data_IF_691869375083
#
_entry.id   IF_691869375083
#
_cell.length_a   1.000
_cell.length_b   1.000
_cell.length_c   1.000
_cell.angle_alpha   90.00
_cell.angle_beta   90.00
_cell.angle_gamma   90.00
#
_symmetry.space_group_name_H-M   'P 1'
#
loop_
_entity.id
_entity.type
_entity.pdbx_description
1 polymer ?
#
# COMPACT_ATOMS: atom_id res chain seq x y z
N UNK A 1 -10.04 -5.51 13.74
CA UNK A 1 -9.95 -5.38 12.10
C UNK A 1 -10.30 -3.91 12.37
N UNK A 2 -9.02 -2.96 11.43
CA UNK A 2 -9.64 -2.06 10.86
C UNK A 2 -10.37 -2.08 9.81
N UNK A 3 -11.43 -1.58 9.90
CA UNK A 3 -12.14 -1.27 8.42
C UNK A 3 -12.21 0.06 8.58
N UNK A 4 -11.67 0.45 7.41
CA UNK A 4 -11.36 1.41 6.80
C UNK A 4 -12.52 2.10 5.95
N UNK A 5 -13.32 1.44 5.45
CA UNK A 5 -14.48 1.51 3.82
C UNK A 5 -14.85 2.54 4.49
N UNK A 6 -15.49 2.69 5.43
CA UNK A 6 -16.28 3.91 5.52
C UNK A 6 -15.67 5.88 5.37
N UNK A 7 -14.47 5.82 5.24
CA UNK A 7 -13.36 6.46 5.45
C UNK A 7 -13.09 7.34 3.82
N UNK A 8 -13.22 6.60 2.89
CA UNK A 8 -12.41 6.80 1.83
C UNK A 8 -13.13 8.43 0.91
N UNK A 9 -14.38 8.39 0.94
CA UNK A 9 -14.89 9.14 0.18
C UNK A 9 -13.98 10.74 0.45
N UNK A 10 -13.77 11.39 1.73
CA UNK A 10 -13.35 12.56 1.51
C UNK A 10 -11.93 12.53 1.79
N UNK A 11 -11.16 11.66 1.57
CA UNK A 11 -9.97 11.59 2.07
C UNK A 11 -8.65 12.71 0.97
N UNK A 12 -9.59 12.43 -0.38
CA UNK A 12 -8.54 13.77 -1.16
C UNK A 12 -8.94 14.96 -0.61
N UNK A 13 -10.10 15.62 -0.38
CA UNK A 13 -10.06 16.75 0.33
C UNK A 13 -9.25 16.89 1.39
N UNK A 14 -9.61 15.98 2.19
CA UNK A 14 -8.41 15.63 3.09
C UNK A 14 -7.00 16.29 3.02
N UNK A 15 -6.62 15.39 2.37
CA UNK A 15 -5.03 15.06 1.69
C UNK A 15 -4.56 16.89 0.94
N UNK A 16 -5.36 17.10 0.39
CA UNK A 16 -5.27 18.55 -0.39
C UNK A 16 -4.93 19.40 0.78
N UNK A 17 -6.11 19.35 1.70
CA UNK A 17 -5.91 20.60 3.11
C UNK A 17 -4.56 20.64 3.76
N UNK A 18 -3.65 19.39 3.54
CA UNK A 18 -2.94 18.43 5.04
C UNK A 18 -1.47 19.42 3.30
N UNK A 19 -1.64 19.39 2.53
CA UNK A 19 -1.00 19.67 1.15
C UNK A 19 -0.73 21.16 1.65
N UNK A 20 -1.26 21.83 1.57
CA UNK A 20 -1.39 23.95 1.67
C UNK A 20 -1.19 23.67 3.14
N UNK A 21 -0.76 22.54 4.13
CA UNK A 21 -0.36 23.35 5.40
C UNK A 21 0.98 23.19 5.74
N UNK A 22 1.58 22.58 4.85
CA UNK A 22 3.28 22.06 4.60
C UNK A 22 3.36 20.33 5.23
N UNK A 23 1.92 19.95 5.10
CA UNK A 23 2.34 18.61 5.92
C UNK A 23 2.10 17.70 4.85
N UNK A 24 2.13 17.58 3.48
CA UNK A 24 2.30 16.91 2.51
C UNK A 24 3.35 15.70 2.64
N UNK A 25 2.63 15.19 1.52
CA UNK A 25 3.33 13.13 1.78
C UNK A 25 5.23 14.07 0.54
N UNK A 26 5.88 13.45 0.93
CA UNK A 26 7.23 13.61 0.10
C UNK A 26 7.92 12.28 -0.38
N UNK A 27 8.49 12.84 -1.67
CA UNK A 27 8.85 11.74 -2.42
C UNK A 27 10.14 10.80 -1.94
N UNK A 28 10.50 10.96 -1.07
CA UNK A 28 11.56 10.12 0.42
C UNK A 28 10.43 8.93 0.75
N UNK A 29 9.62 9.52 1.24
CA UNK A 29 8.59 9.13 2.08
C UNK A 29 8.04 7.51 1.74
N UNK A 30 7.82 8.00 0.12
CA UNK A 30 6.95 7.16 -0.82
C UNK A 30 8.08 6.20 -1.73
N UNK A 31 9.10 6.13 -1.83
CA UNK A 31 10.05 5.55 -2.03
C UNK A 31 10.19 3.76 -1.77
N UNK A 32 10.00 3.39 -0.58
CA UNK A 32 9.69 2.34 -0.03
C UNK A 32 8.57 1.37 -0.56
N UNK A 33 7.42 2.08 -0.48
CA UNK A 33 6.42 1.70 -0.99
C UNK A 33 6.29 1.31 -2.69
N UNK A 34 7.21 2.20 -3.06
CA UNK A 34 7.50 2.42 -4.89
C UNK A 34 8.32 0.73 -4.89
N UNK A 35 9.78 0.61 -4.48
CA UNK A 35 10.32 -0.28 -4.14
C UNK A 35 9.95 -2.00 -3.81
N UNK A 36 9.14 -1.67 -2.61
CA UNK A 36 7.98 -3.04 -2.96
C UNK A 36 7.32 -3.19 -3.64
N UNK A 37 6.39 -2.07 -3.95
CA UNK A 37 5.70 -2.66 -5.66
C UNK A 37 6.57 -2.98 -6.96
N UNK A 38 7.90 -2.71 -6.95
CA UNK A 38 8.70 -2.93 -8.06
C UNK A 38 9.27 -4.23 -7.59
N UNK A 39 9.56 -4.52 -7.15
CA UNK A 39 10.30 -6.11 -6.39
C UNK A 39 9.35 -7.49 -6.76
N UNK A 40 7.95 -6.60 -5.95
CA UNK A 40 7.36 -7.54 -6.31
C UNK A 40 6.06 -7.87 -7.82
N UNK A 41 6.23 -6.99 -8.23
CA UNK A 41 5.53 -7.26 -9.82
C UNK A 41 7.00 -7.90 -10.72
N UNK A 42 7.72 -7.79 -10.34
CA UNK A 42 9.30 -8.58 -11.14
C UNK A 42 9.35 -9.64 -10.50
N UNK A 43 9.32 -10.14 -9.40
CA UNK A 43 9.75 -11.14 -8.72
C UNK A 43 8.62 -12.72 -9.69
N UNK A 44 9.60 -13.62 -9.87
CA UNK A 44 8.62 -15.12 -10.12
C UNK A 44 8.12 -15.46 -8.29
N UNK A 45 7.26 -15.77 -9.02
CA UNK A 45 6.19 -16.60 -7.69
C UNK A 45 7.15 -17.95 -7.46
N UNK A 46 7.09 -17.92 -6.47
CA UNK A 46 7.89 -19.62 -5.77
C UNK A 46 6.68 -20.26 -4.67
N UNK A 47 5.44 -20.76 -5.68
CA UNK A 47 4.49 -21.51 -4.73
C UNK A 47 4.45 -22.79 -3.49
N UNK A 48 5.60 -23.21 -3.64
CA UNK A 48 6.43 -24.32 -3.03
C UNK A 48 7.06 -23.57 -2.03
N UNK A 49 7.41 -22.22 -1.68
CA UNK A 49 8.67 -22.09 -0.26
C UNK A 49 7.78 -20.24 0.22
N UNK A 50 8.07 -20.24 1.29
CA UNK A 50 7.89 -19.41 2.21
C UNK A 50 6.60 -19.22 2.91
N UNK A 51 6.27 -18.04 3.49
CA UNK A 51 4.98 -18.14 4.51
C UNK A 51 3.44 -17.59 2.90
N UNK A 52 2.49 -18.01 3.48
CA UNK A 52 0.78 -18.14 2.33
C UNK A 52 -0.16 -16.81 2.95
N UNK A 53 -0.99 -16.53 2.59
CA UNK A 53 -1.87 -15.91 2.62
C UNK A 53 -2.81 -16.76 3.35
N UNK A 54 -3.78 -16.65 3.99
CA UNK A 54 -4.65 -17.58 4.52
C UNK A 54 -5.94 -17.72 3.65
N UNK A 55 -5.76 -17.35 2.73
CA UNK A 55 -6.81 -17.15 1.51
C UNK A 55 -6.42 -17.44 -0.04
N UNK A 56 -4.82 -17.99 0.21
CA UNK A 56 -4.35 -18.75 -0.75
C UNK A 56 -5.00 -20.23 -0.87
N UNK A 57 -5.62 -21.00 -2.51
CA UNK A 57 -5.76 -21.98 -2.72
C UNK A 57 -4.88 -22.74 -1.86
N UNK A 58 -5.60 -23.86 -1.12
CA UNK A 58 -4.76 -24.60 -1.01
C UNK A 58 -4.94 -25.74 -2.62
N UNK A 59 -3.67 -26.16 -2.92
CA UNK A 59 -3.77 -27.04 -4.22
C UNK A 59 -4.21 -28.39 -3.65
#
# INVERSE_FOLDING_TARGET
MLHYTDGFQDLHTKLYEEVLKGNGFRLDEDRNAIQIVYDVSNARPEPSSGERHPLCPKE
#
